data_IF_827005212223
#
_entry.id   IF_827005212223
#
_cell.length_a   1.000
_cell.length_b   1.000
_cell.length_c   1.000
_cell.angle_alpha   90.00
_cell.angle_beta   90.00
_cell.angle_gamma   90.00
#
_symmetry.space_group_name_H-M   'P 1'
#
loop_
_entity.id
_entity.type
_entity.pdbx_description
1 polymer ?
2 non-polymer ?
3 non-polymer ?
4 non-polymer ?
5 non-polymer ?
6 water ?
#
# COMPACT_ATOMS: atom_id res chain seq x y z
N UNK A 1 6.92 14.54 -32.40
CA UNK A 1 8.38 14.59 -32.29
C UNK A 1 8.80 15.16 -30.94
N UNK A 2 8.07 16.17 -30.48
CA UNK A 2 8.42 16.88 -29.25
C UNK A 2 7.76 16.28 -27.99
N UNK A 3 8.58 15.74 -27.09
CA UNK A 3 8.07 15.16 -25.84
C UNK A 3 7.30 16.17 -24.97
N UNK A 4 6.19 15.69 -24.39
CA UNK A 4 5.47 16.43 -23.36
C UNK A 4 5.20 15.46 -22.23
N UNK A 5 5.09 16.01 -21.02
CA UNK A 5 4.83 15.18 -19.86
C UNK A 5 3.64 14.28 -20.10
N UNK A 6 2.57 14.85 -20.64
CA UNK A 6 1.32 14.11 -20.77
C UNK A 6 1.43 12.93 -21.73
N UNK A 7 2.51 12.89 -22.52
CA UNK A 7 2.67 11.86 -23.53
C UNK A 7 2.86 10.49 -22.90
N UNK A 8 3.58 10.45 -21.78
CA UNK A 8 3.87 9.18 -21.13
C UNK A 8 2.75 8.68 -20.21
N UNK A 9 1.66 9.43 -20.14
CA UNK A 9 0.49 9.01 -19.36
C UNK A 9 -0.28 7.94 -20.12
N UNK A 10 -0.92 7.04 -19.40
CA UNK A 10 -1.78 6.03 -20.03
C UNK A 10 -3.12 6.66 -20.38
N UNK A 11 -3.57 6.40 -21.60
CA UNK A 11 -4.83 6.95 -22.11
C UNK A 11 -6.00 5.96 -22.04
N UNK A 12 -5.69 4.67 -21.97
CA UNK A 12 -6.70 3.61 -22.11
C UNK A 12 -6.65 2.58 -20.98
N UNK A 13 -6.31 3.02 -19.77
CA UNK A 13 -6.24 2.10 -18.64
C UNK A 13 -7.17 2.57 -17.53
N UNK A 14 -8.02 1.66 -17.06
CA UNK A 14 -8.99 1.97 -16.02
C UNK A 14 -8.98 0.96 -14.88
N UNK A 15 -9.62 1.34 -13.78
CA UNK A 15 -9.81 0.44 -12.66
C UNK A 15 -11.23 -0.12 -12.72
N UNK A 16 -11.34 -1.40 -13.09
CA UNK A 16 -12.63 -2.05 -13.25
C UNK A 16 -13.21 -2.51 -11.91
N UNK A 17 -12.33 -2.83 -10.96
CA UNK A 17 -12.76 -3.36 -9.67
C UNK A 17 -11.70 -3.19 -8.61
N UNK A 18 -12.13 -3.15 -7.35
CA UNK A 18 -11.24 -2.85 -6.25
C UNK A 18 -11.90 -3.38 -5.00
N UNK A 19 -11.13 -4.07 -4.16
CA UNK A 19 -11.67 -4.58 -2.89
C UNK A 19 -10.58 -4.57 -1.84
N UNK A 20 -10.96 -4.61 -0.58
CA UNK A 20 -9.99 -4.82 0.48
C UNK A 20 -10.52 -5.84 1.48
N UNK A 21 -9.62 -6.40 2.28
CA UNK A 21 -10.00 -7.26 3.39
C UNK A 21 -9.44 -6.66 4.65
N UNK A 22 -10.32 -6.41 5.63
CA UNK A 22 -9.87 -6.01 6.95
C UNK A 22 -9.58 -7.29 7.71
N UNK A 23 -8.41 -7.41 8.30
CA UNK A 23 -8.15 -8.60 9.11
C UNK A 23 -9.06 -8.50 10.33
N UNK A 24 -9.59 -9.64 10.81
CA UNK A 24 -10.67 -9.61 11.81
C UNK A 24 -10.27 -9.24 13.24
N UNK A 25 -9.05 -9.59 13.65
CA UNK A 25 -8.72 -9.54 15.06
C UNK A 25 -8.12 -8.22 15.53
N UNK A 26 -8.88 -7.49 16.35
CA UNK A 26 -8.40 -6.22 16.84
C UNK A 26 -7.45 -6.43 18.02
N UNK A 27 -6.22 -6.01 17.85
CA UNK A 27 -5.27 -5.97 18.96
C UNK A 27 -5.00 -4.51 19.30
N UNK A 28 -5.47 -4.08 20.46
CA UNK A 28 -5.27 -2.70 20.90
C UNK A 28 -3.85 -2.51 21.40
N UNK A 29 -3.35 -1.29 21.33
CA UNK A 29 -2.05 -0.97 21.89
C UNK A 29 -2.14 -1.02 23.42
N UNK A 30 -3.35 -0.80 23.92
CA UNK A 30 -3.66 -1.00 25.34
C UNK A 30 -3.20 -2.39 25.79
N UNK A 31 -3.64 -3.45 25.08
CA UNK A 31 -3.27 -4.82 25.45
C UNK A 31 -1.77 -5.07 25.34
N UNK A 32 -1.17 -4.64 24.23
CA UNK A 32 0.24 -4.88 24.00
C UNK A 32 1.07 -4.31 25.13
N UNK A 33 0.66 -3.14 25.63
CA UNK A 33 1.37 -2.47 26.71
C UNK A 33 1.19 -3.22 28.03
N UNK A 34 -0.03 -3.66 28.32
CA UNK A 34 -0.27 -4.49 29.50
C UNK A 34 0.76 -5.62 29.55
N UNK A 35 1.11 -6.15 28.39
CA UNK A 35 2.12 -7.22 28.31
C UNK A 35 3.55 -6.66 28.35
N UNK A 36 3.71 -5.42 27.91
CA UNK A 36 5.03 -4.80 27.88
C UNK A 36 5.34 -4.05 29.18
N UNK A 37 4.30 -3.78 29.96
CA UNK A 37 4.41 -2.93 31.16
C UNK A 37 5.55 -3.32 32.11
N UNK A 38 5.67 -4.62 32.43
CA UNK A 38 6.77 -5.07 33.28
C UNK A 38 8.14 -4.83 32.63
N UNK A 39 8.15 -4.40 31.37
CA UNK A 39 9.40 -4.12 30.68
C UNK A 39 9.55 -2.61 30.49
N UNK A 40 8.42 -1.92 30.49
CA UNK A 40 8.43 -0.46 30.50
C UNK A 40 8.91 0.02 31.86
N UNK A 41 8.22 -0.42 32.91
CA UNK A 41 8.63 -0.14 34.28
C UNK A 41 10.09 -0.55 34.47
N UNK A 42 10.36 -1.81 34.17
CA UNK A 42 11.70 -2.37 34.32
C UNK A 42 12.76 -1.54 33.59
N UNK A 43 12.34 -0.84 32.55
CA UNK A 43 13.27 0.00 31.78
C UNK A 43 13.10 1.49 32.08
N UNK A 44 12.21 1.80 33.02
CA UNK A 44 11.96 3.18 33.40
C UNK A 44 11.51 4.06 32.24
N UNK A 45 10.46 3.62 31.55
CA UNK A 45 9.91 4.37 30.43
C UNK A 45 8.43 4.65 30.63
N UNK A 46 8.10 5.92 30.84
CA UNK A 46 6.71 6.32 31.05
C UNK A 46 6.07 6.68 29.71
N UNK A 47 6.79 6.38 28.64
CA UNK A 47 6.37 6.76 27.29
C UNK A 47 5.50 5.70 26.63
N UNK A 48 4.24 6.04 26.37
CA UNK A 48 3.38 5.22 25.51
C UNK A 48 3.73 5.54 24.06
N UNK A 49 4.86 4.98 23.62
CA UNK A 49 5.34 5.23 22.26
C UNK A 49 4.30 4.85 21.21
N UNK A 50 3.49 3.82 21.49
CA UNK A 50 2.55 3.35 20.50
C UNK A 50 1.36 4.28 20.36
N UNK A 51 0.73 4.58 21.50
CA UNK A 51 -0.50 5.36 21.49
C UNK A 51 -0.37 6.84 21.17
N UNK A 52 0.67 7.46 21.71
CA UNK A 52 0.84 8.91 21.65
C UNK A 52 2.14 9.37 21.01
N UNK A 53 2.93 8.43 20.49
CA UNK A 53 4.16 8.78 19.79
C UNK A 53 4.00 8.34 18.33
N UNK A 54 3.96 7.01 18.12
CA UNK A 54 3.66 6.49 16.78
C UNK A 54 2.24 6.86 16.43
N UNK A 55 1.38 6.96 17.45
CA UNK A 55 -0.01 7.30 17.24
C UNK A 55 -0.88 6.12 16.79
N UNK A 56 -0.52 4.93 17.21
CA UNK A 56 -1.33 3.76 16.88
C UNK A 56 -2.10 3.24 18.10
N UNK A 57 -3.43 3.24 17.98
CA UNK A 57 -4.30 2.80 19.07
C UNK A 57 -4.64 1.31 18.96
N UNK A 58 -4.69 0.83 17.72
CA UNK A 58 -4.95 -0.59 17.45
C UNK A 58 -4.44 -0.98 16.05
N UNK A 59 -4.27 -2.28 15.86
CA UNK A 59 -3.94 -2.83 14.55
C UNK A 59 -4.71 -4.13 14.42
N UNK A 60 -4.97 -4.56 13.19
CA UNK A 60 -5.67 -5.81 12.96
C UNK A 60 -4.69 -6.94 12.69
N UNK A 61 -4.97 -8.10 13.28
CA UNK A 61 -4.24 -9.32 12.99
C UNK A 61 -5.23 -10.36 12.45
N UNK A 62 -4.70 -11.43 11.87
CA UNK A 62 -5.51 -12.56 11.42
C UNK A 62 -5.82 -13.41 12.63
N UNK A 63 -6.91 -14.18 12.56
CA UNK A 63 -7.32 -15.04 13.68
C UNK A 63 -6.69 -16.41 13.58
N UNK A 64 -6.22 -16.77 12.39
CA UNK A 64 -5.59 -18.08 12.18
C UNK A 64 -4.34 -17.96 11.32
N UNK A 65 -3.74 -19.08 10.93
CA UNK A 65 -2.44 -19.03 10.22
C UNK A 65 -2.63 -18.71 8.73
N UNK A 66 -3.09 -17.51 8.46
CA UNK A 66 -3.40 -17.06 7.12
C UNK A 66 -2.08 -16.78 6.36
N UNK A 67 -1.91 -17.40 5.20
CA UNK A 67 -0.73 -17.12 4.36
C UNK A 67 -0.98 -15.89 3.48
N UNK A 68 0.08 -15.20 3.06
CA UNK A 68 -0.11 -14.04 2.19
C UNK A 68 -1.02 -14.41 1.01
N UNK A 69 -0.79 -15.59 0.43
CA UNK A 69 -1.52 -16.00 -0.77
C UNK A 69 -3.02 -16.18 -0.48
N UNK A 70 -3.34 -16.64 0.74
CA UNK A 70 -4.74 -16.81 1.17
C UNK A 70 -5.46 -15.46 1.22
N UNK A 71 -4.81 -14.49 1.87
CA UNK A 71 -5.38 -13.16 2.02
C UNK A 71 -5.52 -12.46 0.67
N UNK A 72 -4.50 -12.59 -0.17
CA UNK A 72 -4.55 -12.00 -1.50
C UNK A 72 -5.67 -12.63 -2.32
N UNK A 73 -5.84 -13.94 -2.15
CA UNK A 73 -6.87 -14.68 -2.88
C UNK A 73 -8.26 -14.20 -2.49
N UNK A 74 -8.49 -14.07 -1.19
CA UNK A 74 -9.76 -13.57 -0.70
C UNK A 74 -10.04 -12.17 -1.25
N UNK A 75 -9.05 -11.29 -1.20
CA UNK A 75 -9.27 -9.95 -1.73
C UNK A 75 -9.57 -10.00 -3.24
N UNK A 76 -8.91 -10.91 -3.95
CA UNK A 76 -9.03 -10.98 -5.41
C UNK A 76 -10.43 -11.46 -5.85
N UNK A 77 -10.94 -12.49 -5.19
CA UNK A 77 -12.33 -12.91 -5.35
C UNK A 77 -13.33 -11.74 -5.21
N UNK A 78 -13.13 -10.93 -4.18
CA UNK A 78 -13.96 -9.74 -3.95
C UNK A 78 -13.82 -8.68 -5.05
N UNK A 79 -12.60 -8.48 -5.54
CA UNK A 79 -12.38 -7.49 -6.60
C UNK A 79 -13.01 -7.91 -7.93
N UNK A 80 -12.93 -9.20 -8.24
CA UNK A 80 -13.58 -9.76 -9.42
C UNK A 80 -15.09 -9.53 -9.38
N UNK A 81 -15.70 -9.73 -8.21
CA UNK A 81 -17.12 -9.45 -8.02
C UNK A 81 -17.40 -7.96 -8.22
N UNK A 82 -16.52 -7.11 -7.69
CA UNK A 82 -16.68 -5.67 -7.85
C UNK A 82 -16.64 -5.28 -9.32
N UNK A 83 -15.80 -5.95 -10.10
CA UNK A 83 -15.65 -5.65 -11.52
C UNK A 83 -16.72 -6.36 -12.35
N UNK A 84 -17.39 -7.32 -11.73
CA UNK A 84 -18.42 -8.12 -12.38
C UNK A 84 -17.86 -8.93 -13.55
N UNK A 85 -16.74 -9.61 -13.33
CA UNK A 85 -16.12 -10.42 -14.37
C UNK A 85 -15.59 -11.72 -13.79
N UNK A 86 -15.53 -12.74 -14.64
CA UNK A 86 -15.01 -14.03 -14.21
C UNK A 86 -13.50 -14.06 -14.36
N UNK A 87 -12.87 -14.96 -13.60
CA UNK A 87 -11.41 -15.11 -13.60
C UNK A 87 -10.86 -15.39 -15.01
N UNK A 88 -11.69 -15.92 -15.90
CA UNK A 88 -11.21 -16.28 -17.24
C UNK A 88 -10.79 -15.08 -18.08
N UNK A 89 -11.23 -13.89 -17.67
CA UNK A 89 -10.91 -12.66 -18.39
C UNK A 89 -9.49 -12.18 -18.08
N UNK A 90 -8.91 -12.66 -16.99
CA UNK A 90 -7.62 -12.19 -16.49
C UNK A 90 -6.42 -12.73 -17.29
N UNK A 91 -5.65 -11.81 -17.87
CA UNK A 91 -4.47 -12.17 -18.65
C UNK A 91 -3.16 -11.98 -17.89
N UNK A 92 -3.23 -11.30 -16.74
CA UNK A 92 -2.05 -11.01 -15.93
C UNK A 92 -2.43 -10.96 -14.46
N UNK A 93 -1.68 -11.64 -13.60
CA UNK A 93 -1.85 -11.47 -12.17
C UNK A 93 -0.49 -11.21 -11.53
N UNK A 94 -0.37 -10.04 -10.90
CA UNK A 94 0.86 -9.65 -10.23
C UNK A 94 0.61 -9.60 -8.74
N UNK A 95 1.51 -10.20 -7.97
CA UNK A 95 1.47 -10.09 -6.51
C UNK A 95 2.55 -9.10 -6.06
N UNK A 96 2.21 -8.21 -5.13
CA UNK A 96 3.14 -7.13 -4.77
C UNK A 96 3.44 -7.12 -3.28
N UNK A 97 3.07 -8.18 -2.58
CA UNK A 97 3.17 -8.10 -1.11
C UNK A 97 4.61 -8.25 -0.62
N UNK A 98 4.86 -7.72 0.58
CA UNK A 98 6.07 -8.00 1.33
C UNK A 98 6.00 -9.40 1.93
N UNK A 99 4.86 -9.73 2.55
CA UNK A 99 4.62 -11.09 3.05
C UNK A 99 4.71 -12.11 1.90
N UNK A 100 5.29 -13.27 2.15
CA UNK A 100 5.55 -14.23 1.07
C UNK A 100 5.39 -15.68 1.54
N UNK A 101 4.61 -16.49 0.82
CA UNK A 101 4.40 -17.89 1.22
C UNK A 101 5.72 -18.69 1.28
N UNK A 102 6.39 -18.77 0.13
CA UNK A 102 7.60 -19.56 -0.04
C UNK A 102 8.62 -18.79 -0.84
N UNK A 103 9.81 -19.34 -0.96
CA UNK A 103 10.83 -18.79 -1.84
C UNK A 103 10.39 -19.02 -3.29
N UNK A 104 9.76 -20.17 -3.54
CA UNK A 104 9.18 -20.49 -4.83
C UNK A 104 8.11 -21.55 -4.64
N UNK A 105 7.09 -21.55 -5.51
CA UNK A 105 6.93 -20.66 -6.65
C UNK A 105 6.52 -19.26 -6.17
N UNK A 106 6.35 -18.34 -7.10
CA UNK A 106 5.91 -16.99 -6.76
C UNK A 106 4.60 -17.06 -5.99
N UNK A 107 4.34 -16.05 -5.16
CA UNK A 107 3.07 -15.98 -4.46
C UNK A 107 1.93 -15.78 -5.48
N UNK A 108 2.23 -15.08 -6.57
CA UNK A 108 1.27 -14.84 -7.64
C UNK A 108 0.77 -16.13 -8.28
N UNK A 109 1.65 -17.10 -8.48
CA UNK A 109 1.25 -18.37 -9.09
C UNK A 109 0.33 -19.14 -8.14
N UNK A 110 0.54 -18.98 -6.85
CA UNK A 110 -0.32 -19.65 -5.86
C UNK A 110 -1.72 -19.06 -5.87
N UNK A 111 -1.80 -17.73 -5.80
CA UNK A 111 -3.07 -17.02 -5.91
C UNK A 111 -3.76 -17.41 -7.22
N UNK A 112 -3.01 -17.41 -8.31
CA UNK A 112 -3.59 -17.73 -9.62
C UNK A 112 -4.20 -19.13 -9.64
N UNK A 113 -3.48 -20.09 -9.04
CA UNK A 113 -3.97 -21.46 -8.96
C UNK A 113 -5.23 -21.55 -8.12
N UNK A 114 -5.26 -20.84 -7.00
CA UNK A 114 -6.46 -20.78 -6.17
C UNK A 114 -7.67 -20.24 -6.93
N UNK A 115 -7.45 -19.19 -7.73
CA UNK A 115 -8.55 -18.53 -8.44
C UNK A 115 -9.00 -19.31 -9.68
N UNK A 116 -8.10 -20.15 -10.20
CA UNK A 116 -8.38 -20.90 -11.42
C UNK A 116 -8.14 -20.13 -12.71
N UNK A 117 -7.07 -19.34 -12.75
CA UNK A 117 -6.73 -18.61 -13.99
C UNK A 117 -6.53 -19.55 -15.17
N UNK A 118 -6.73 -19.02 -16.37
CA UNK A 118 -6.54 -19.78 -17.58
C UNK A 118 -5.05 -19.92 -17.90
N UNK A 119 -4.73 -20.80 -18.84
CA UNK A 119 -3.35 -21.09 -19.19
C UNK A 119 -2.65 -19.92 -19.89
N UNK A 120 -3.44 -18.91 -20.30
CA UNK A 120 -2.89 -17.71 -20.95
C UNK A 120 -2.45 -16.67 -19.94
N UNK A 121 -2.76 -16.89 -18.67
CA UNK A 121 -2.50 -15.87 -17.66
C UNK A 121 -1.03 -15.85 -17.24
N UNK A 122 -0.41 -14.69 -17.44
CA UNK A 122 0.96 -14.44 -16.99
C UNK A 122 0.95 -14.07 -15.51
N UNK A 123 1.91 -14.60 -14.73
CA UNK A 123 2.00 -14.27 -13.31
C UNK A 123 3.45 -14.10 -12.85
N UNK A 124 3.64 -13.21 -11.87
CA UNK A 124 4.93 -13.03 -11.20
C UNK A 124 4.75 -12.11 -10.00
N UNK A 125 5.73 -12.07 -9.10
CA UNK A 125 5.70 -11.16 -7.95
C UNK A 125 6.59 -9.96 -8.25
N UNK A 126 6.19 -8.81 -7.72
CA UNK A 126 7.04 -7.62 -7.72
C UNK A 126 7.31 -7.30 -6.27
N UNK A 127 8.58 -7.10 -5.94
CA UNK A 127 8.95 -6.73 -4.59
C UNK A 127 9.63 -5.36 -4.56
N UNK A 128 9.06 -4.44 -3.79
CA UNK A 128 9.62 -3.10 -3.65
C UNK A 128 9.11 -2.44 -2.38
N UNK A 129 9.25 -3.13 -1.26
CA UNK A 129 8.82 -2.60 0.03
C UNK A 129 7.41 -2.05 -0.07
N UNK A 130 7.21 -0.83 0.45
CA UNK A 130 5.85 -0.32 0.60
C UNK A 130 5.25 0.29 -0.69
N UNK A 131 6.02 0.32 -1.78
CA UNK A 131 5.54 0.98 -2.99
C UNK A 131 5.09 0.01 -4.07
N UNK A 132 5.20 -1.29 -3.81
CA UNK A 132 5.08 -2.28 -4.89
C UNK A 132 3.68 -2.37 -5.53
N UNK A 133 2.62 -2.01 -4.81
CA UNK A 133 1.30 -2.11 -5.42
C UNK A 133 1.24 -1.09 -6.57
N UNK A 134 1.80 0.09 -6.34
CA UNK A 134 1.86 1.08 -7.41
C UNK A 134 2.74 0.56 -8.55
N UNK A 135 3.89 -0.06 -8.24
CA UNK A 135 4.70 -0.65 -9.32
C UNK A 135 3.89 -1.66 -10.14
N UNK A 136 3.11 -2.51 -9.46
CA UNK A 136 2.30 -3.54 -10.11
C UNK A 136 1.21 -2.96 -10.99
N UNK A 137 0.54 -1.92 -10.48
CA UNK A 137 -0.41 -1.18 -11.30
C UNK A 137 0.24 -0.66 -12.59
N UNK A 138 1.43 -0.10 -12.48
CA UNK A 138 2.11 0.49 -13.63
C UNK A 138 2.53 -0.55 -14.64
N UNK A 139 3.03 -1.68 -14.15
CA UNK A 139 3.45 -2.78 -15.00
C UNK A 139 2.27 -3.36 -15.76
N UNK A 140 1.17 -3.59 -15.06
CA UNK A 140 -0.07 -4.06 -15.68
C UNK A 140 -0.59 -3.00 -16.66
N UNK A 141 -0.53 -1.74 -16.27
CA UNK A 141 -0.99 -0.65 -17.13
C UNK A 141 -0.30 -0.65 -18.50
N UNK A 142 1.01 -0.89 -18.53
CA UNK A 142 1.71 -0.89 -19.82
C UNK A 142 1.29 -2.01 -20.74
N UNK A 143 0.92 -3.16 -20.17
CA UNK A 143 0.46 -4.28 -20.99
C UNK A 143 -0.94 -3.98 -21.49
N UNK A 144 -1.77 -3.43 -20.61
CA UNK A 144 -3.12 -3.02 -21.01
C UNK A 144 -3.07 -1.96 -22.11
N UNK A 145 -2.26 -0.92 -21.89
CA UNK A 145 -2.18 0.21 -22.82
C UNK A 145 -1.75 -0.27 -24.20
N UNK A 146 -0.85 -1.24 -24.21
CA UNK A 146 -0.29 -1.78 -25.44
C UNK A 146 -1.23 -2.77 -26.13
N UNK A 147 -2.23 -3.24 -25.39
CA UNK A 147 -3.18 -4.22 -25.89
C UNK A 147 -2.75 -5.67 -25.79
N UNK A 148 -1.73 -5.97 -24.99
CA UNK A 148 -1.28 -7.36 -24.84
C UNK A 148 -2.30 -8.15 -24.03
N UNK A 149 -3.05 -7.45 -23.18
CA UNK A 149 -4.08 -8.05 -22.34
C UNK A 149 -5.27 -7.12 -22.25
N UNK A 150 -6.40 -7.62 -21.75
CA UNK A 150 -7.61 -6.81 -21.58
C UNK A 150 -7.95 -6.58 -20.10
N UNK A 151 -7.54 -7.50 -19.24
CA UNK A 151 -7.84 -7.39 -17.82
C UNK A 151 -6.64 -7.88 -17.01
N UNK A 152 -6.37 -7.25 -15.88
CA UNK A 152 -5.25 -7.64 -15.03
C UNK A 152 -5.69 -7.60 -13.57
N UNK A 153 -5.15 -8.51 -12.76
CA UNK A 153 -5.29 -8.48 -11.30
C UNK A 153 -3.96 -8.06 -10.66
N UNK A 154 -4.04 -7.12 -9.73
CA UNK A 154 -2.90 -6.79 -8.87
C UNK A 154 -3.36 -7.07 -7.46
N UNK A 155 -2.65 -7.94 -6.76
CA UNK A 155 -3.11 -8.40 -5.45
C UNK A 155 -2.02 -8.27 -4.40
N UNK A 156 -2.42 -8.22 -3.13
CA UNK A 156 -1.47 -8.00 -2.05
C UNK A 156 -2.08 -8.43 -0.73
N UNK A 157 -1.56 -9.50 -0.15
CA UNK A 157 -1.98 -9.95 1.17
C UNK A 157 -0.82 -9.83 2.16
N UNK A 158 -1.10 -9.31 3.35
CA UNK A 158 -0.04 -9.09 4.34
C UNK A 158 -0.39 -9.78 5.64
N UNK A 159 0.58 -10.50 6.21
CA UNK A 159 0.40 -11.10 7.51
C UNK A 159 1.58 -10.76 8.41
N UNK A 160 1.25 -10.25 9.58
CA UNK A 160 2.26 -9.81 10.54
C UNK A 160 2.22 -10.66 11.81
N UNK A 161 1.34 -11.66 11.86
CA UNK A 161 1.16 -12.43 13.08
C UNK A 161 2.46 -12.99 13.64
N UNK A 162 3.24 -13.62 12.78
CA UNK A 162 4.48 -14.24 13.23
C UNK A 162 5.47 -13.17 13.71
N UNK A 163 5.59 -12.08 12.96
CA UNK A 163 6.42 -10.96 13.39
C UNK A 163 6.02 -10.50 14.78
N UNK A 164 4.73 -10.26 15.00
CA UNK A 164 4.27 -9.85 16.33
C UNK A 164 4.60 -10.86 17.44
N UNK A 165 4.53 -12.15 17.09
CA UNK A 165 4.81 -13.19 18.07
C UNK A 165 6.30 -13.23 18.41
N UNK A 166 7.13 -13.26 17.36
CA UNK A 166 8.58 -13.27 17.51
C UNK A 166 9.06 -11.99 18.21
N UNK A 167 8.37 -10.88 17.92
CA UNK A 167 8.79 -9.58 18.44
C UNK A 167 8.38 -9.38 19.90
N UNK A 168 7.14 -9.75 20.23
CA UNK A 168 6.67 -9.63 21.61
C UNK A 168 7.48 -10.48 22.57
N UNK A 169 8.10 -11.54 22.05
CA UNK A 169 8.90 -12.46 22.86
C UNK A 169 10.29 -11.88 23.18
N UNK A 170 10.87 -11.18 22.21
CA UNK A 170 12.21 -10.63 22.38
C UNK A 170 12.22 -9.35 23.22
N UNK A 171 11.07 -8.70 23.33
CA UNK A 171 10.97 -7.45 24.05
C UNK A 171 10.51 -7.66 25.49
N UNK A 172 10.10 -8.88 25.82
CA UNK A 172 9.78 -9.24 27.20
C UNK A 172 10.87 -10.13 27.79
N UNK A 173 11.98 -10.23 27.06
CA UNK A 173 13.15 -10.98 27.51
C UNK A 173 13.92 -10.19 28.56
N UNK A 174 14.54 -10.90 29.52
CA UNK A 174 15.30 -10.26 30.60
C UNK A 174 16.48 -9.44 30.06
N UNK A 175 17.36 -10.08 29.31
CA UNK A 175 18.54 -9.41 28.78
C UNK A 175 18.24 -8.61 27.52
N UNK A 176 17.36 -7.63 27.64
CA UNK A 176 17.04 -6.75 26.51
C UNK A 176 17.30 -5.28 26.85
N UNK A 177 17.99 -4.59 25.96
CA UNK A 177 18.36 -3.20 26.17
C UNK A 177 17.20 -2.26 25.85
N UNK A 178 17.37 -0.97 26.15
CA UNK A 178 16.38 0.04 25.76
C UNK A 178 16.54 0.36 24.28
N UNK A 179 17.72 0.06 23.75
CA UNK A 179 18.00 0.24 22.33
C UNK A 179 17.24 -0.79 21.52
N UNK A 180 17.49 -2.06 21.81
CA UNK A 180 16.78 -3.16 21.16
C UNK A 180 15.27 -2.96 21.31
N UNK A 181 14.82 -2.78 22.54
CA UNK A 181 13.40 -2.55 22.80
C UNK A 181 12.80 -1.49 21.87
N UNK A 182 13.57 -0.43 21.62
CA UNK A 182 13.15 0.64 20.73
C UNK A 182 13.28 0.21 19.27
N UNK A 183 14.36 -0.50 18.97
CA UNK A 183 14.64 -0.98 17.63
C UNK A 183 13.61 -2.01 17.16
N UNK A 184 12.81 -2.52 18.10
CA UNK A 184 11.84 -3.57 17.79
C UNK A 184 10.40 -3.09 17.92
N UNK A 185 10.21 -2.04 18.73
CA UNK A 185 8.91 -1.39 18.84
C UNK A 185 8.30 -1.07 17.48
N UNK A 186 9.15 -0.86 16.48
CA UNK A 186 8.67 -0.47 15.15
C UNK A 186 7.85 -1.57 14.45
N UNK A 187 8.20 -2.82 14.74
CA UNK A 187 7.45 -3.95 14.20
C UNK A 187 6.01 -3.91 14.68
N UNK A 188 5.81 -3.26 15.83
CA UNK A 188 4.50 -3.22 16.48
C UNK A 188 3.62 -2.10 15.92
N UNK A 189 4.03 -1.49 14.82
CA UNK A 189 3.15 -0.57 14.10
C UNK A 189 2.58 -1.23 12.83
N UNK A 190 2.97 -2.48 12.58
CA UNK A 190 2.53 -3.19 11.38
C UNK A 190 1.14 -3.78 11.59
N UNK A 191 0.36 -3.84 10.51
CA UNK A 191 -0.95 -4.48 10.56
C UNK A 191 -1.16 -5.48 9.42
N UNK A 192 -2.21 -6.29 9.55
CA UNK A 192 -2.58 -7.28 8.55
C UNK A 192 -3.73 -6.74 7.72
N UNK A 193 -3.91 -7.33 6.55
CA UNK A 193 -4.99 -6.95 5.66
C UNK A 193 -4.66 -7.35 4.24
N UNK A 194 -5.55 -7.05 3.31
CA UNK A 194 -5.31 -7.42 1.91
C UNK A 194 -6.05 -6.48 0.98
N UNK A 195 -5.62 -6.45 -0.28
CA UNK A 195 -6.33 -5.65 -1.25
C UNK A 195 -6.09 -6.25 -2.61
N UNK A 196 -7.02 -6.04 -3.52
CA UNK A 196 -6.82 -6.45 -4.91
C UNK A 196 -7.50 -5.46 -5.84
N UNK A 197 -6.97 -5.33 -7.05
CA UNK A 197 -7.53 -4.41 -8.02
C UNK A 197 -7.60 -5.10 -9.37
N UNK A 198 -8.75 -4.96 -10.04
CA UNK A 198 -8.86 -5.40 -11.42
C UNK A 198 -8.69 -4.17 -12.32
N UNK A 199 -7.69 -4.21 -13.18
CA UNK A 199 -7.46 -3.13 -14.13
C UNK A 199 -7.87 -3.62 -15.52
N UNK A 200 -8.29 -2.71 -16.38
CA UNK A 200 -8.84 -3.11 -17.67
C UNK A 200 -8.63 -2.04 -18.72
N UNK A 201 -8.64 -2.44 -20.00
CA UNK A 201 -8.63 -1.47 -21.09
C UNK A 201 -9.91 -0.63 -21.01
N UNK A 202 -9.74 0.68 -21.08
CA UNK A 202 -10.83 1.61 -20.80
C UNK A 202 -12.09 1.38 -21.63
N UNK A 203 -11.91 1.01 -22.90
CA UNK A 203 -13.05 0.81 -23.81
C UNK A 203 -13.92 -0.38 -23.39
N UNK A 204 -13.37 -1.29 -22.59
CA UNK A 204 -14.12 -2.45 -22.12
C UNK A 204 -14.95 -2.08 -20.89
N UNK A 205 -14.57 -0.99 -20.24
CA UNK A 205 -15.26 -0.54 -19.04
C UNK A 205 -15.50 0.95 -19.10
N UNK A 206 -16.39 1.37 -20.03
CA UNK A 206 -16.63 2.81 -20.19
C UNK A 206 -17.06 3.47 -18.87
N UNK A 207 -16.49 4.63 -18.53
CA UNK A 207 -16.87 5.37 -17.33
C UNK A 207 -16.25 4.88 -16.01
N UNK A 208 -15.41 3.84 -16.08
CA UNK A 208 -14.70 3.40 -14.89
C UNK A 208 -13.60 4.41 -14.55
N UNK A 209 -13.16 4.44 -13.29
CA UNK A 209 -12.03 5.29 -12.92
C UNK A 209 -10.84 5.09 -13.86
N UNK A 210 -10.11 6.16 -14.15
CA UNK A 210 -8.98 6.07 -15.07
C UNK A 210 -7.69 6.13 -14.29
N UNK A 211 -6.78 5.23 -14.64
CA UNK A 211 -5.43 5.29 -14.07
C UNK A 211 -4.52 5.96 -15.09
N UNK A 212 -3.99 7.11 -14.72
CA UNK A 212 -3.13 7.92 -15.60
C UNK A 212 -1.67 7.48 -15.60
N UNK A 213 -1.22 6.87 -14.51
CA UNK A 213 0.21 6.60 -14.36
C UNK A 213 0.81 7.62 -13.42
N UNK A 214 2.13 7.71 -13.37
CA UNK A 214 2.79 8.56 -12.41
C UNK A 214 4.29 8.61 -12.61
N UNK A 215 5.01 8.90 -11.54
CA UNK A 215 6.44 9.16 -11.64
C UNK A 215 7.10 8.50 -10.44
N UNK A 216 8.38 8.20 -10.59
CA UNK A 216 9.18 7.69 -9.48
C UNK A 216 10.49 8.46 -9.43
N UNK A 217 10.95 8.80 -8.23
CA UNK A 217 12.31 9.28 -8.04
C UNK A 217 12.94 8.43 -6.94
N UNK A 218 14.26 8.33 -6.94
CA UNK A 218 14.91 7.46 -5.97
C UNK A 218 16.09 8.19 -5.31
N UNK A 219 16.49 7.67 -4.16
CA UNK A 219 17.70 8.13 -3.49
C UNK A 219 18.38 6.89 -2.92
N UNK A 220 18.84 6.02 -3.84
CA UNK A 220 19.36 4.71 -3.48
C UNK A 220 20.68 4.84 -2.74
N UNK A 221 21.25 6.05 -2.77
CA UNK A 221 22.40 6.35 -1.94
C UNK A 221 22.11 6.08 -0.46
N UNK A 222 20.82 6.07 -0.11
CA UNK A 222 20.42 5.90 1.28
C UNK A 222 19.84 4.50 1.56
N UNK A 223 20.22 3.52 0.74
CA UNK A 223 19.64 2.18 0.91
C UNK A 223 20.00 1.52 2.25
N UNK A 224 20.95 2.10 2.98
CA UNK A 224 21.34 1.59 4.29
C UNK A 224 20.32 1.89 5.40
N UNK A 225 19.53 2.95 5.23
CA UNK A 225 18.58 3.37 6.26
C UNK A 225 17.48 2.33 6.50
N UNK A 237 14.86 6.81 12.52
CA UNK A 237 15.77 7.94 12.71
C UNK A 237 15.22 9.21 12.05
N UNK A 238 15.59 10.37 12.61
CA UNK A 238 15.18 11.65 12.04
C UNK A 238 15.81 11.84 10.65
N UNK A 239 16.94 11.18 10.42
CA UNK A 239 17.60 11.24 9.12
C UNK A 239 16.73 10.64 8.02
N UNK A 240 16.05 9.54 8.33
CA UNK A 240 15.17 8.87 7.39
C UNK A 240 13.98 9.74 7.00
N UNK A 241 13.41 10.45 7.97
CA UNK A 241 12.32 11.39 7.71
C UNK A 241 12.77 12.56 6.83
N UNK A 242 13.96 13.08 7.11
CA UNK A 242 14.49 14.23 6.38
C UNK A 242 14.82 13.90 4.93
N UNK A 243 15.47 12.77 4.72
CA UNK A 243 15.83 12.35 3.37
C UNK A 243 14.56 11.96 2.60
N UNK A 244 13.61 11.36 3.31
CA UNK A 244 12.35 10.94 2.73
C UNK A 244 11.55 12.10 2.20
N UNK A 245 11.46 13.15 3.01
CA UNK A 245 10.74 14.36 2.61
C UNK A 245 11.46 15.03 1.43
N UNK A 246 12.79 15.03 1.46
CA UNK A 246 13.55 15.66 0.37
C UNK A 246 13.31 14.93 -0.94
N UNK A 247 13.29 13.60 -0.86
CA UNK A 247 13.00 12.80 -2.03
C UNK A 247 11.58 13.08 -2.53
N UNK A 248 10.63 13.16 -1.61
CA UNK A 248 9.22 13.42 -1.98
C UNK A 248 9.08 14.77 -2.65
N UNK A 249 9.85 15.76 -2.19
CA UNK A 249 9.88 17.08 -2.80
C UNK A 249 10.25 16.96 -4.26
N UNK A 250 11.32 16.23 -4.56
CA UNK A 250 11.75 16.13 -5.94
C UNK A 250 10.78 15.28 -6.77
N UNK A 251 10.13 14.31 -6.13
CA UNK A 251 9.17 13.49 -6.85
C UNK A 251 7.97 14.37 -7.18
N UNK A 252 7.67 15.32 -6.29
CA UNK A 252 6.53 16.20 -6.57
C UNK A 252 6.82 17.12 -7.75
N UNK A 253 8.07 17.54 -7.90
CA UNK A 253 8.46 18.28 -9.10
C UNK A 253 8.24 17.43 -10.35
N UNK A 254 8.68 16.18 -10.31
CA UNK A 254 8.44 15.29 -11.45
C UNK A 254 6.93 15.17 -11.72
N UNK A 255 6.12 15.10 -10.66
CA UNK A 255 4.67 14.97 -10.84
C UNK A 255 4.10 16.22 -11.49
N UNK A 256 4.59 17.38 -11.07
CA UNK A 256 4.19 18.63 -11.71
C UNK A 256 4.50 18.56 -13.21
N UNK A 257 5.70 18.06 -13.55
CA UNK A 257 6.17 18.03 -14.93
C UNK A 257 5.45 17.03 -15.83
N UNK A 258 4.89 15.98 -15.23
CA UNK A 258 4.24 14.91 -16.00
C UNK A 258 2.72 14.95 -15.86
N UNK A 259 2.25 15.00 -14.62
CA UNK A 259 0.83 14.96 -14.30
C UNK A 259 0.19 16.35 -14.23
N UNK A 260 1.01 17.39 -14.21
CA UNK A 260 0.49 18.74 -14.05
C UNK A 260 -0.06 18.99 -12.65
N UNK A 261 0.49 18.28 -11.66
CA UNK A 261 0.04 18.42 -10.27
C UNK A 261 0.31 19.77 -9.63
N UNK A 262 -0.74 20.33 -9.02
CA UNK A 262 -0.61 21.39 -8.02
C UNK A 262 -1.36 20.87 -6.80
N UNK A 263 -0.76 21.02 -5.61
CA UNK A 263 -1.30 20.42 -4.39
C UNK A 263 -2.77 20.74 -4.19
N UNK A 264 -3.18 21.94 -4.58
CA UNK A 264 -4.53 22.39 -4.31
C UNK A 264 -5.59 21.87 -5.30
N UNK A 265 -5.15 21.37 -6.45
CA UNK A 265 -6.05 20.86 -7.47
C UNK A 265 -6.37 19.36 -7.31
N UNK A 266 -5.78 18.73 -6.31
CA UNK A 266 -6.04 17.32 -6.02
C UNK A 266 -7.16 17.20 -4.99
N UNK A 267 -8.02 16.22 -5.16
CA UNK A 267 -9.21 16.08 -4.33
C UNK A 267 -9.02 15.12 -3.16
N UNK A 268 -8.14 14.13 -3.32
CA UNK A 268 -7.82 13.19 -2.24
C UNK A 268 -6.35 12.81 -2.33
N UNK A 269 -5.72 12.61 -1.17
CA UNK A 269 -4.36 12.11 -1.12
C UNK A 269 -4.36 10.76 -0.42
N UNK A 270 -4.09 9.70 -1.19
CA UNK A 270 -4.04 8.35 -0.65
C UNK A 270 -2.56 8.05 -0.43
N UNK A 271 -2.17 8.07 0.84
CA UNK A 271 -0.76 8.10 1.19
C UNK A 271 -0.40 6.92 2.05
N UNK A 272 0.70 6.26 1.70
CA UNK A 272 1.21 5.22 2.57
C UNK A 272 1.64 5.86 3.90
N UNK A 273 1.35 5.18 5.01
CA UNK A 273 1.66 5.74 6.33
C UNK A 273 2.62 4.89 7.17
N UNK A 274 3.63 5.55 7.70
CA UNK A 274 4.65 4.91 8.54
C UNK A 274 4.29 5.12 10.02
N UNK A 275 3.91 6.34 10.34
CA UNK A 275 3.48 6.68 11.71
C UNK A 275 2.76 8.01 11.67
N UNK A 276 2.11 8.37 12.78
CA UNK A 276 1.37 9.63 12.82
C UNK A 276 2.28 10.87 12.62
N UNK A 277 3.42 10.91 13.33
CA UNK A 277 4.34 12.06 13.16
C UNK A 277 5.01 12.09 11.79
N UNK A 278 5.18 10.93 11.15
CA UNK A 278 5.71 10.91 9.79
C UNK A 278 4.73 11.54 8.83
N UNK A 279 3.46 11.12 8.93
CA UNK A 279 2.42 11.63 8.06
C UNK A 279 2.20 13.12 8.33
N UNK A 280 2.30 13.49 9.61
CA UNK A 280 2.18 14.89 10.01
C UNK A 280 3.25 15.75 9.33
N UNK A 281 4.50 15.28 9.38
CA UNK A 281 5.60 16.01 8.79
C UNK A 281 5.44 16.15 7.26
N UNK A 282 4.92 15.11 6.63
CA UNK A 282 4.73 15.12 5.18
C UNK A 282 3.66 16.14 4.77
N UNK A 283 2.50 16.03 5.41
CA UNK A 283 1.38 16.90 5.14
C UNK A 283 1.75 18.37 5.33
N UNK A 284 2.51 18.67 6.38
CA UNK A 284 2.96 20.04 6.65
C UNK A 284 3.94 20.53 5.59
N UNK A 285 4.86 19.64 5.21
CA UNK A 285 5.88 20.00 4.23
C UNK A 285 5.30 20.40 2.87
N UNK A 286 4.20 19.77 2.50
CA UNK A 286 3.61 20.00 1.19
C UNK A 286 2.41 20.93 1.24
N UNK A 287 2.03 21.35 2.44
CA UNK A 287 0.89 22.24 2.62
C UNK A 287 -0.41 21.56 2.23
N UNK A 288 -0.53 20.28 2.55
CA UNK A 288 -1.71 19.53 2.18
C UNK A 288 -2.81 19.71 3.23
N UNK A 289 -4.05 19.86 2.76
CA UNK A 289 -5.19 19.93 3.65
C UNK A 289 -5.46 18.54 4.22
N UNK A 290 -5.22 18.36 5.52
CA UNK A 290 -5.32 17.08 6.24
C UNK A 290 -6.67 16.40 6.07
N UNK A 291 -7.67 17.18 5.68
CA UNK A 291 -9.01 16.63 5.46
C UNK A 291 -9.07 15.79 4.18
N UNK A 292 -8.13 16.03 3.28
CA UNK A 292 -8.05 15.27 2.03
C UNK A 292 -7.12 14.05 2.18
N UNK A 293 -6.80 13.70 3.42
CA UNK A 293 -5.89 12.57 3.69
C UNK A 293 -6.56 11.57 4.62
N UNK A 294 -7.24 10.57 4.06
CA UNK A 294 -7.81 9.54 4.92
C UNK A 294 -6.70 8.72 5.56
N UNK A 295 -6.85 8.42 6.85
CA UNK A 295 -5.85 7.65 7.57
C UNK A 295 -6.48 6.44 8.27
N UNK A 296 -5.86 5.28 8.14
CA UNK A 296 -6.34 4.09 8.84
C UNK A 296 -5.29 3.56 9.82
N UNK A 297 -4.14 4.23 9.86
CA UNK A 297 -3.00 3.77 10.66
C UNK A 297 -3.34 3.62 12.15
N UNK A 298 -4.15 4.53 12.67
CA UNK A 298 -4.51 4.50 14.08
C UNK A 298 -5.20 3.23 14.52
N UNK A 299 -5.99 2.63 13.64
CA UNK A 299 -6.77 1.44 14.00
C UNK A 299 -6.37 0.17 13.23
N UNK A 300 -5.53 0.34 12.20
CA UNK A 300 -5.09 -0.79 11.38
C UNK A 300 -3.57 -0.91 11.30
N UNK A 301 -2.86 0.13 11.71
CA UNK A 301 -1.41 0.10 11.63
C UNK A 301 -0.94 0.21 10.18
N UNK A 302 0.31 -0.15 9.95
CA UNK A 302 0.95 -0.02 8.63
C UNK A 302 0.84 -1.36 7.93
N UNK A 303 0.05 -1.41 6.87
CA UNK A 303 -0.15 -2.66 6.14
C UNK A 303 0.78 -2.74 4.92
N UNK A 304 1.94 -2.05 5.00
CA UNK A 304 2.95 -2.14 3.97
C UNK A 304 2.42 -1.73 2.59
N UNK A 305 2.81 -2.48 1.53
CA UNK A 305 2.37 -2.08 0.19
C UNK A 305 0.84 -2.17 -0.05
N UNK A 306 0.12 -2.91 0.79
CA UNK A 306 -1.34 -2.98 0.71
C UNK A 306 -2.02 -1.70 1.23
N UNK A 307 -1.30 -0.86 1.97
CA UNK A 307 -1.90 0.33 2.59
C UNK A 307 -2.65 1.26 1.64
N UNK A 308 -2.00 1.56 0.51
CA UNK A 308 -2.57 2.47 -0.48
C UNK A 308 -3.88 1.96 -1.10
N UNK A 309 -3.89 0.74 -1.68
CA UNK A 309 -5.15 0.25 -2.26
C UNK A 309 -6.26 0.02 -1.22
N UNK A 310 -5.90 -0.38 -0.01
CA UNK A 310 -6.89 -0.56 1.07
C UNK A 310 -7.59 0.77 1.38
N UNK A 311 -6.81 1.83 1.53
CA UNK A 311 -7.38 3.16 1.76
C UNK A 311 -8.22 3.64 0.59
N UNK A 312 -7.73 3.42 -0.63
CA UNK A 312 -8.52 3.77 -1.81
C UNK A 312 -9.84 3.00 -1.81
N UNK A 313 -9.78 1.72 -1.46
CA UNK A 313 -10.98 0.87 -1.44
C UNK A 313 -11.96 1.34 -0.35
N UNK A 314 -11.45 1.73 0.80
CA UNK A 314 -12.31 2.24 1.86
C UNK A 314 -12.96 3.58 1.46
N UNK A 315 -12.20 4.45 0.78
CA UNK A 315 -12.76 5.69 0.27
C UNK A 315 -13.95 5.42 -0.67
N UNK A 316 -13.76 4.48 -1.59
CA UNK A 316 -14.81 4.09 -2.54
C UNK A 316 -16.08 3.63 -1.83
N UNK A 317 -15.95 2.68 -0.92
CA UNK A 317 -17.14 2.11 -0.32
C UNK A 317 -17.87 3.08 0.60
N UNK A 318 -17.19 4.16 1.02
CA UNK A 318 -17.70 5.00 2.10
C UNK A 318 -18.89 5.96 1.88
N UNK A 319 -19.09 6.53 0.69
CA UNK A 319 -18.17 6.51 -0.42
C UNK A 319 -17.81 7.96 -0.66
N UNK A 320 -16.55 8.29 -0.37
CA UNK A 320 -16.09 9.67 -0.37
C UNK A 320 -15.51 10.09 -1.72
N UNK A 321 -15.86 9.36 -2.77
CA UNK A 321 -15.32 9.63 -4.11
C UNK A 321 -16.42 9.98 -5.11
N UNK A 322 -16.18 10.97 -5.96
CA UNK A 322 -17.14 11.36 -6.98
C UNK A 322 -16.50 11.40 -8.36
N UNK A 323 -17.29 11.11 -9.40
CA UNK A 323 -16.74 11.12 -10.76
C UNK A 323 -16.02 12.43 -11.05
N UNK A 324 -14.80 12.31 -11.56
CA UNK A 324 -13.99 13.48 -11.87
C UNK A 324 -12.99 13.84 -10.80
N UNK A 325 -13.12 13.26 -9.62
CA UNK A 325 -12.17 13.51 -8.54
C UNK A 325 -10.74 13.13 -8.94
N UNK A 326 -9.79 14.00 -8.66
CA UNK A 326 -8.39 13.71 -8.93
C UNK A 326 -7.75 13.17 -7.67
N UNK A 327 -7.27 11.93 -7.75
CA UNK A 327 -6.81 11.20 -6.58
C UNK A 327 -5.32 10.89 -6.68
N UNK A 328 -4.55 11.39 -5.72
CA UNK A 328 -3.12 11.15 -5.67
C UNK A 328 -2.81 9.88 -4.88
N UNK A 329 -2.07 8.97 -5.52
CA UNK A 329 -1.58 7.76 -4.87
C UNK A 329 -0.11 7.94 -4.65
N UNK A 330 0.35 7.78 -3.42
CA UNK A 330 1.77 8.01 -3.17
C UNK A 330 2.33 7.40 -1.91
N UNK A 331 3.64 7.30 -1.87
CA UNK A 331 4.31 6.74 -0.72
C UNK A 331 5.81 6.93 -0.84
N UNK A 332 6.48 6.86 0.30
CA UNK A 332 7.93 6.83 0.34
C UNK A 332 8.31 5.45 0.85
N UNK A 333 9.12 4.72 0.09
CA UNK A 333 9.50 3.37 0.49
C UNK A 333 10.99 3.24 0.72
N UNK A 334 11.37 2.13 1.35
CA UNK A 334 12.76 1.81 1.58
C UNK A 334 13.47 1.70 0.24
N UNK A 335 14.72 2.15 0.20
CA UNK A 335 15.45 2.27 -1.05
C UNK A 335 16.53 3.35 -1.04
N UNK A 336 16.18 4.61 -0.84
CA UNK A 336 14.80 5.10 -0.77
C UNK A 336 14.22 5.28 -2.18
N UNK A 337 12.91 5.10 -2.27
CA UNK A 337 12.13 5.37 -3.47
C UNK A 337 10.90 6.17 -3.10
N UNK A 338 10.36 6.88 -4.08
CA UNK A 338 9.12 7.60 -3.86
C UNK A 338 8.34 7.59 -5.18
N UNK A 339 7.06 7.22 -5.11
CA UNK A 339 6.23 7.19 -6.29
C UNK A 339 4.94 7.97 -6.06
N UNK A 340 4.43 8.56 -7.14
CA UNK A 340 3.25 9.41 -7.09
C UNK A 340 2.51 9.18 -8.39
N UNK A 341 1.26 8.77 -8.30
CA UNK A 341 0.48 8.41 -9.49
C UNK A 341 -0.91 8.99 -9.34
N UNK A 342 -1.63 9.12 -10.43
CA UNK A 342 -2.95 9.72 -10.35
C UNK A 342 -4.05 8.82 -10.88
N UNK A 343 -5.18 8.82 -10.17
CA UNK A 343 -6.39 8.17 -10.64
C UNK A 343 -7.42 9.27 -10.75
N UNK A 344 -8.15 9.29 -11.86
CA UNK A 344 -9.29 10.21 -11.98
C UNK A 344 -10.55 9.37 -11.87
N UNK A 345 -11.30 9.58 -10.79
CA UNK A 345 -12.43 8.72 -10.48
C UNK A 345 -13.50 8.80 -11.57
X LIG B 1 -10.15 -12.80 17.11
X LIG C 1 -15.54 9.47 -15.23
X LIG D 1 8.78 1.03 3.26
X LIG D 1 10.02 1.40 3.84
X LIG D 1 9.97 1.33 6.31
X LIG D 1 7.55 0.97 4.10
X LIG D 1 8.74 0.80 2.07
X LIG D 1 7.77 1.04 5.56
X LIG D 1 6.65 1.58 6.15
X LIG D 1 8.97 1.88 5.87
X LIG D 1 8.96 3.37 5.63
X LIG D 1 10.24 4.10 5.41
X LIG D 1 10.19 5.46 6.04
X LIG D 1 10.47 6.60 5.33
X LIG D 1 10.35 7.94 5.97
X LIG D 1 9.12 8.66 5.52
X LIG D 1 9.01 10.02 5.66
X LIG D 1 7.69 10.70 5.57
X LIG E 1 19.70 13.82 -2.66
X LIG E 1 18.61 14.68 -2.36
X LIG E 1 20.67 13.79 -1.48
X LIG E 1 21.26 12.51 -1.36
X LIG E 1 19.93 14.16 -0.21
X LIG E 1 20.79 14.08 0.91
X LIG F 1 12.75 16.06 -10.23
X LIG F 1 12.56 16.10 -11.64
X LIG F 1 14.13 15.52 -9.92
X LIG F 1 14.37 14.42 -10.77
X LIG F 1 15.21 16.56 -10.19
X LIG F 1 16.50 15.95 -10.06
X LIG G 1 2.00 15.59 -2.86
X LIG H 1 -13.56 0.67 -9.31
#
# INVERSE_FOLDING_TARGET
>A
LVPRGSHMLFQNVSIAGLAHIDAPHTLTSKEINERLQPTYDRLGIKTDVLGDVAGIHARRLWDQDVQASDAATQAARKALIDANIGIEKIGLLINTSVSRDYLEPSTASIVSGNLGVSDHCMTFDVANACLAFINGMDIAARMLERGEIDYALVVDGETANLVYEKTLERMTSPDVTEEEFRNELAALTLGCGAAAMVMARSELVPDAPRYKGGVTRSATEWNKLCRGNLDRMVTDTRLLLIEGIKLAQKTFVAAKQVLGWAVEELDQFVIHQVSRPHTAAFVKSFGIDPAKVMTIFGEHGNIGPASVPIVLSKLKELGRLKKGDRIALLGIGSGLNCSMAEVVW
>B hetero
1 MN MN
>C hetero
1 MN MN
>D hetero
1 CER C1 N1 O1 C2 O2 C3 O3 C4 C5 C6 C7 C8 C9 C10 C11 C12
>E hetero
1 GOL C1 O1 C2 O2 C3 O3
>F hetero
1 GOL C1 O1 C2 O2 C3 O3
>G hetero
1 XE XE
>H hetero
1 XE XE
#
